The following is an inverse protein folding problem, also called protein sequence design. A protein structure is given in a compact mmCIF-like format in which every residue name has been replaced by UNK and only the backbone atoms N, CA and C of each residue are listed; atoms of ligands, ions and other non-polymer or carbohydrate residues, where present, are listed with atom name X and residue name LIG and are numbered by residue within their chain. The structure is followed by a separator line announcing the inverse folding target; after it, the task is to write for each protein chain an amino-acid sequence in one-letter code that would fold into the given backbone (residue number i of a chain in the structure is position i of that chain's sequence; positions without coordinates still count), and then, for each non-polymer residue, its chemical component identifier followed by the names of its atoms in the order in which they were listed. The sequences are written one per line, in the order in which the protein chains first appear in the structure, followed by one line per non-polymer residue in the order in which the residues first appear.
data_IF_888807107516
#
_entry.id   IF_888807107516
#
_cell.length_a   1.000
_cell.length_b   1.000
_cell.length_c   1.000
_cell.angle_alpha   90.00
_cell.angle_beta   90.00
_cell.angle_gamma   90.00
#
_symmetry.space_group_name_H-M   'P 1'
#
loop_
_entity.id
_entity.type
_entity.pdbx_description
1 polymer ?
#
# COMPACT_ATOMS: atom_id res chain seq x y z
N UNK A 1 -14.11 15.70 4.45
CA UNK A 1 -13.05 14.50 3.75
C UNK A 1 -14.08 13.79 2.22
N UNK A 2 -13.46 12.97 1.28
CA UNK A 2 -14.24 12.58 0.44
C UNK A 2 -15.06 11.22 0.88
N UNK A 3 -16.32 10.69 0.62
CA UNK A 3 -16.67 10.07 1.32
C UNK A 3 -16.59 8.89 0.50
N UNK A 4 -16.20 7.28 1.29
CA UNK A 4 -15.61 6.32 0.70
C UNK A 4 -16.87 6.00 -0.53
N UNK A 5 -16.14 5.35 -1.56
CA UNK A 5 -17.01 5.21 -2.44
C UNK A 5 -18.21 3.89 -2.02
N UNK A 6 -19.19 3.50 -2.51
CA UNK A 6 -19.77 2.29 -1.63
C UNK A 6 -19.34 0.81 -2.17
N UNK A 7 -19.54 -0.32 -1.58
CA UNK A 7 -19.17 -1.47 -2.02
C UNK A 7 -19.20 -2.07 -3.22
N UNK A 8 -20.47 -1.80 -3.84
CA UNK A 8 -20.58 -1.88 -5.46
C UNK A 8 -19.93 -1.05 -6.30
N UNK A 9 -19.62 0.11 -6.18
CA UNK A 9 -18.42 0.79 -6.85
C UNK A 9 -17.69 0.45 -7.94
N UNK A 10 -17.31 0.82 -8.75
CA UNK A 10 -16.16 0.46 -9.76
C UNK A 10 -14.95 0.12 -9.49
N UNK A 11 -14.09 -0.90 -9.47
CA UNK A 11 -12.92 -0.82 -8.92
C UNK A 11 -12.04 0.70 -8.71
N UNK A 12 -11.88 0.91 -10.18
CA UNK A 12 -11.47 2.76 -10.48
C UNK A 12 -11.88 3.45 -9.87
N UNK A 13 -12.96 3.95 -9.17
CA UNK A 13 -13.38 4.76 -8.00
C UNK A 13 -12.71 4.43 -7.03
N UNK A 14 -12.84 3.12 -6.57
CA UNK A 14 -12.06 2.99 -5.16
C UNK A 14 -10.27 3.24 -5.06
N UNK A 15 -9.85 2.67 -6.15
CA UNK A 15 -8.64 3.49 -6.31
C UNK A 15 -8.26 4.76 -6.52
N UNK A 16 -9.16 5.58 -7.09
CA UNK A 16 -9.16 7.01 -7.08
C UNK A 16 -9.29 7.74 -5.73
N UNK A 17 -10.12 6.87 -4.90
CA UNK A 17 -10.52 7.43 -3.69
C UNK A 17 -9.34 6.78 -2.75
N UNK A 18 -8.75 6.01 -2.98
CA UNK A 18 -7.83 5.29 -2.07
C UNK A 18 -6.40 6.24 -2.13
N UNK A 19 -5.64 6.89 -3.79
CA UNK A 19 -5.33 7.41 -3.73
C UNK A 19 -4.87 8.66 -2.70
N UNK A 20 -6.31 9.31 -2.90
CA UNK A 20 -6.32 10.70 -1.60
C UNK A 20 -6.32 10.54 -0.32
N UNK A 21 -6.42 8.70 0.01
CA UNK A 21 -5.64 8.99 1.26
C UNK A 21 -4.28 8.47 1.60
N UNK A 22 -3.30 8.64 0.53
CA UNK A 22 -1.92 8.40 0.27
C UNK A 22 -0.94 8.99 -0.54
N UNK A 23 -0.77 10.38 0.35
CA UNK A 23 -0.59 11.53 -0.90
C UNK A 23 0.88 11.97 -0.28
N UNK A 24 0.63 11.77 1.36
CA UNK A 24 1.98 12.06 1.59
C UNK A 24 3.57 11.23 1.14
N UNK A 25 4.68 11.77 1.06
CA UNK A 25 5.74 11.01 1.05
C UNK A 25 5.64 10.03 2.29
N UNK A 26 5.75 10.75 2.75
CA UNK A 26 5.49 9.69 4.15
C UNK A 26 4.94 8.48 4.43
N UNK A 27 3.35 8.39 3.99
CA UNK A 27 2.26 7.24 4.11
C UNK A 27 2.87 6.37 2.80
N UNK A 28 3.62 6.86 1.32
CA UNK A 28 3.48 6.00 0.85
C UNK A 28 5.05 5.82 1.02
N UNK A 29 6.21 6.06 1.45
CA UNK A 29 7.23 5.56 2.07
C UNK A 29 7.10 4.33 3.03
N UNK A 30 6.23 4.49 3.85
CA UNK A 30 5.60 2.92 4.65
C UNK A 30 4.56 2.23 4.34
N UNK A 31 4.04 2.47 2.69
CA UNK A 31 4.05 1.09 2.22
C UNK A 31 4.03 0.35 1.03
N UNK A 32 5.46 1.30 0.83
CA UNK A 32 6.51 0.93 -0.33
C UNK A 32 6.82 -0.58 0.17
N UNK A 33 7.28 -0.23 2.12
CA UNK A 33 7.76 -1.33 2.85
C UNK A 33 6.86 -2.28 3.57
N UNK A 34 5.68 -1.78 4.14
CA UNK A 34 4.85 -2.17 4.46
C UNK A 34 3.50 -3.67 3.76
N UNK A 35 3.21 -2.90 2.49
CA UNK A 35 2.58 -3.96 1.50
C UNK A 35 3.30 -5.17 1.27
N UNK A 36 4.82 -5.07 0.78
CA UNK A 36 5.63 -6.08 0.90
C UNK A 36 5.88 -7.06 1.44
N UNK A 37 6.07 -6.76 2.84
CA UNK A 37 5.95 -7.38 3.82
C UNK A 37 5.10 -8.20 4.73
N UNK A 38 3.62 -7.64 4.28
CA UNK A 38 2.26 -8.08 4.80
C UNK A 38 1.63 -9.29 3.53
N UNK A 39 2.64 -9.04 2.21
CA UNK A 39 1.77 -9.60 0.90
C UNK A 39 2.97 -10.91 1.31
N UNK A 40 4.50 -10.88 1.59
CA UNK A 40 5.10 -12.02 1.74
C UNK A 40 5.02 -12.88 3.34
N UNK A 41 4.39 -11.68 4.48
CA UNK A 41 3.86 -12.26 5.33
C UNK A 41 2.63 -13.66 5.76
N UNK A 42 2.05 -13.18 4.68
CA UNK A 42 0.67 -13.30 4.40
C UNK A 42 0.42 -15.62 4.60
N UNK A 43 1.30 -16.01 3.07
CA UNK A 43 2.09 -17.41 3.00
C UNK A 43 2.44 -17.88 4.20
N UNK A 44 3.84 -16.90 4.56
CA UNK A 44 4.68 -17.59 5.82
C UNK A 44 3.66 -17.66 7.35
N UNK A 45 2.94 -16.86 7.36
CA UNK A 45 1.58 -17.11 8.43
C UNK A 45 1.39 -19.07 8.84
N UNK A 46 1.27 -19.69 7.18
CA UNK A 46 0.81 -20.68 7.03
C UNK A 46 1.65 -22.04 7.13
N UNK A 47 3.18 -21.55 6.64
CA UNK A 47 4.50 -22.62 6.45
C UNK A 47 5.42 -22.15 7.35
N UNK A 48 5.56 -20.93 8.12
CA UNK A 48 6.26 -20.41 9.32
C UNK A 48 5.97 -19.46 10.23
N UNK A 49 4.65 -19.76 11.11
CA UNK A 49 3.79 -18.71 11.76
C UNK A 49 4.57 -17.96 12.55
N UNK A 50 6.12 -18.17 13.20
CA UNK A 50 6.72 -18.00 13.94
C UNK A 50 7.67 -16.72 13.29
N UNK A 51 8.06 -16.40 11.85
CA UNK A 51 8.26 -15.89 11.15
C UNK A 51 7.03 -14.90 10.37
N UNK A 52 5.95 -15.62 9.75
CA UNK A 52 5.05 -14.93 9.16
C UNK A 52 3.87 -13.90 9.81
N UNK A 53 3.64 -14.31 10.88
CA UNK A 53 3.08 -13.94 12.21
C UNK A 53 3.36 -12.13 12.60
N UNK A 54 4.70 -12.02 12.73
CA UNK A 54 5.42 -10.94 13.09
C UNK A 54 5.66 -10.12 11.84
N UNK A 55 5.77 -10.71 10.55
CA UNK A 55 5.92 -9.96 9.55
C UNK A 55 4.22 -9.33 9.69
N UNK A 56 3.63 -10.15 9.09
CA UNK A 56 1.90 -9.71 8.74
C UNK A 56 1.57 -8.33 9.47
N UNK A 57 2.06 -8.73 11.05
CA UNK A 57 1.09 -7.61 12.14
C UNK A 57 2.40 -6.66 12.41
N UNK A 58 3.17 -6.99 11.81
CA UNK A 58 4.97 -5.41 11.84
C UNK A 58 4.67 -4.48 10.21
N UNK A 59 4.07 -5.35 9.33
CA UNK A 59 3.84 -4.53 8.21
C UNK A 59 2.59 -3.49 8.12
N UNK A 60 1.24 -4.30 8.87
CA UNK A 60 0.58 -3.53 9.06
C UNK A 60 0.38 -2.47 10.17
N UNK A 61 1.14 -2.47 11.02
CA UNK A 61 1.24 -1.87 11.82
C UNK A 61 2.39 -0.74 11.85
N UNK A 62 3.71 -0.88 10.33
CA UNK A 62 4.35 0.24 9.98
C UNK A 62 2.83 1.39 8.95
N UNK A 63 2.06 0.57 8.37
CA UNK A 63 1.18 1.35 7.75
C UNK A 63 0.95 2.10 8.26
N UNK A 64 -0.01 1.38 9.52
CA UNK A 64 -0.84 2.15 10.33
C UNK A 64 -0.20 3.41 10.70
N UNK A 65 0.77 3.26 11.30
CA UNK A 65 1.58 4.34 12.05
C UNK A 65 2.13 5.13 10.99
N UNK A 66 2.65 5.13 10.24
CA UNK A 66 2.43 6.03 8.92
C UNK A 66 1.28 6.79 8.58
N UNK A 67 0.44 6.47 8.13
CA UNK A 67 -1.31 7.02 7.97
C UNK A 67 -0.95 8.20 9.18
N UNK A 68 -1.53 7.43 10.83
CA UNK A 68 -1.56 8.51 11.64
C UNK A 68 -0.25 9.74 11.91
N UNK A 69 0.86 9.45 11.47
CA UNK A 69 1.99 10.52 12.14
C UNK A 69 1.74 11.42 10.50
N UNK A 70 1.93 11.22 9.33
CA UNK A 70 2.11 11.94 7.73
C UNK A 70 0.75 12.24 7.34
N UNK A 71 -1.03 11.27 7.35
CA UNK A 71 -1.89 11.89 7.17
C UNK A 71 -3.29 12.07 7.82
N UNK A 72 -2.80 11.56 9.12
CA UNK A 72 -4.11 12.10 10.33
C UNK A 72 -4.84 11.21 9.93
N UNK A 73 -5.52 10.16 9.43
CA UNK A 73 -5.95 9.03 9.07
C UNK A 73 -5.95 8.00 9.50
N UNK A 74 -7.19 7.05 9.52
CA UNK A 74 -6.64 5.33 8.91
C UNK A 74 -6.55 4.92 8.08
N UNK A 75 -5.93 3.85 7.39
CA UNK A 75 -5.67 2.80 6.21
C UNK A 75 -7.36 2.62 5.80
N UNK A 76 -7.66 2.90 4.60
CA UNK A 76 -8.92 2.62 4.14
C UNK A 76 -9.23 1.23 3.83
N UNK A 77 -8.51 0.28 4.36
CA UNK A 77 -8.84 -0.92 4.37
C UNK A 77 -10.05 -1.88 5.40
N UNK A 78 -10.38 -0.65 6.45
CA UNK A 78 -11.18 -1.44 6.72
C UNK A 78 -12.81 -0.94 6.55
N UNK A 79 -12.82 0.17 5.31
CA UNK A 79 -13.81 0.43 4.30
C UNK A 79 -14.43 -0.87 3.34
N UNK A 80 -13.62 -1.49 2.92
CA UNK A 80 -13.74 -3.48 2.19
C UNK A 80 -12.94 -3.72 1.94
N UNK A 81 -13.30 -5.28 2.64
CA UNK A 81 -11.89 -6.00 3.33
C UNK A 81 -11.39 -6.87 2.52
N UNK A 82 -11.92 -6.67 1.16
CA UNK A 82 -11.00 -7.46 -0.14
C UNK A 82 -10.20 -6.47 -0.80
N UNK A 83 -11.47 -5.39 -1.72
CA UNK A 83 -10.93 -4.57 -2.97
C UNK A 83 -10.01 -3.22 -2.08
N UNK A 84 -9.85 -2.53 -0.84
CA UNK A 84 -9.18 -1.66 -0.44
C UNK A 84 -7.41 -2.56 -0.33
N UNK A 85 -7.44 -3.65 -0.15
CA UNK A 85 -6.51 -5.17 0.02
C UNK A 85 -5.83 -4.85 -1.00
N UNK A 86 -6.34 -5.10 -2.23
CA UNK A 86 -5.92 -5.08 -3.50
C UNK A 86 -5.87 -3.47 -4.26
N UNK A 87 -6.16 -2.47 -4.04
CA UNK A 87 -6.03 -1.13 -4.38
C UNK A 87 -4.46 -0.99 -3.26
N UNK A 88 -3.86 -1.15 -2.27
CA UNK A 88 -2.85 -1.19 -1.38
C UNK A 88 -2.16 -2.01 -2.35
N UNK A 89 -1.70 -3.07 -2.79
CA UNK A 89 -0.72 -3.82 -3.73
C UNK A 89 -0.94 -3.65 -5.04
N UNK A 90 -1.76 -3.04 -5.98
CA UNK A 90 -1.51 -2.28 -7.11
C UNK A 90 -0.86 -0.90 -7.06
N UNK A 91 -0.95 -0.23 -5.97
CA UNK A 91 -1.03 0.99 -5.65
C UNK A 91 1.01 1.07 -5.58
N UNK A 92 1.60 0.50 -4.76
CA UNK A 92 2.76 -0.35 -4.60
C UNK A 92 3.54 -0.74 -5.56
N UNK A 93 2.94 -1.59 -6.59
CA UNK A 93 3.35 -2.19 -8.06
C UNK A 93 3.25 -1.28 -8.97
N UNK A 94 2.56 0.01 -9.09
CA UNK A 94 2.20 1.51 -9.76
C UNK A 94 3.52 2.32 -9.49
N UNK A 95 3.88 2.47 -8.07
CA UNK A 95 5.49 3.30 -7.63
C UNK A 95 6.47 2.34 -7.88
N UNK A 96 6.42 1.42 -7.91
CA UNK A 96 8.15 0.20 -8.15
C UNK A 96 8.20 0.48 -9.82
N UNK A 97 7.15 0.38 -10.77
CA UNK A 97 7.38 0.86 -11.86
C UNK A 97 7.55 1.81 -12.38
N UNK A 98 6.93 3.21 -11.70
CA UNK A 98 7.35 4.36 -12.10
C UNK A 98 9.09 4.39 -11.67
N UNK A 99 9.03 3.76 -10.50
CA UNK A 99 10.93 3.89 -10.32
C UNK A 99 11.99 3.91 -10.78
N UNK A 100 11.10 2.45 -11.32
CA UNK A 100 12.18 1.61 -12.45
C UNK A 100 12.39 2.26 -13.44
N UNK A 101 11.34 2.70 -14.31
CA UNK A 101 10.87 3.80 -15.14
C UNK A 101 11.96 5.09 -14.99
N UNK A 102 11.77 5.57 -13.98
CA UNK A 102 12.58 6.66 -14.29
C UNK A 102 14.09 6.31 -13.63
N UNK A 103 14.72 5.51 -13.23
CA UNK A 103 16.06 5.02 -13.26
C UNK A 103 16.44 4.49 -14.62
N UNK A 104 15.67 4.01 -15.20
CA UNK A 104 16.25 3.83 -17.09
C UNK A 104 15.59 5.15 -17.54
N UNK A 105 14.99 6.30 -17.66
CA UNK A 105 14.97 7.25 -18.78
C UNK A 105 16.75 7.92 -17.93
N UNK A 106 16.73 8.06 -16.90
CA UNK A 106 17.95 8.85 -16.64
C UNK A 106 19.63 7.98 -16.77
N UNK A 107 19.74 6.71 -16.78
CA UNK A 107 20.73 5.91 -17.57
C UNK A 107 20.79 6.23 -18.89
N UNK A 108 19.65 6.39 -19.69
CA UNK A 108 19.54 6.57 -21.10
C UNK A 108 20.00 8.32 -21.08
N UNK A 109 19.89 8.95 -20.51
CA UNK A 109 19.76 10.27 -21.40
C UNK A 109 21.34 10.78 -20.48
N UNK A 110 22.28 9.60 -19.61
CA UNK A 110 24.20 10.05 -19.60
C UNK A 110 24.66 9.30 -20.24
N UNK A 111 24.38 8.73 -21.46
CA UNK A 111 25.03 8.17 -22.90
C UNK A 111 24.53 9.08 -23.79
#
# INVERSE_FOLDING_TARGET
MRQAPPPEAPFADKMAYYRTQHTSKGVRATHLVGTPIIAAGLPLMFVKPKVGGPMFVGGWAMQIVGHRLFEKNLPSTHKGWITYQLTGVIHVCEQYGEMLAHRSQRKAGLR
#
